data_IF_328012236482
#
_entry.id   IF_328012236482
#
_cell.length_a   1.000
_cell.length_b   1.000
_cell.length_c   1.000
_cell.angle_alpha   90.00
_cell.angle_beta   90.00
_cell.angle_gamma   90.00
#
_symmetry.space_group_name_H-M   'P 1'
#
loop_
_entity.id
_entity.type
_entity.pdbx_description
1 polymer ?
#
# COMPACT_ATOMS: atom_id res chain seq x y z
N UNK A 1 -18.65 -21.83 -31.55
CA UNK A 1 -17.86 -20.73 -31.48
C UNK A 1 -17.86 -20.15 -30.88
N UNK A 2 -18.70 -19.23 -30.06
CA UNK A 2 -18.52 -18.41 -28.94
C UNK A 2 -17.69 -18.42 -27.93
N UNK A 3 -17.83 -20.06 -27.39
CA UNK A 3 -17.32 -20.72 -26.37
C UNK A 3 -15.56 -20.53 -26.89
N UNK A 4 -15.03 -20.47 -27.45
CA UNK A 4 -13.75 -20.34 -28.36
C UNK A 4 -13.65 -18.91 -27.99
N UNK A 5 -14.47 -18.09 -28.21
CA UNK A 5 -13.84 -16.67 -28.17
C UNK A 5 -13.82 -15.90 -26.93
N UNK A 6 -14.64 -16.91 -26.06
CA UNK A 6 -14.50 -16.74 -24.76
C UNK A 6 -13.50 -16.80 -24.02
N UNK A 7 -13.03 -18.21 -24.15
CA UNK A 7 -12.34 -18.75 -23.76
C UNK A 7 -10.63 -17.94 -23.89
N UNK A 8 -10.51 -17.65 -25.69
CA UNK A 8 -9.26 -16.84 -25.85
C UNK A 8 -9.19 -15.47 -25.47
N UNK A 9 -10.44 -15.02 -25.20
CA UNK A 9 -10.78 -13.34 -24.15
C UNK A 9 -10.12 -13.49 -22.96
N UNK A 10 -10.52 -14.46 -22.34
CA UNK A 10 -10.48 -14.45 -20.73
C UNK A 10 -8.91 -15.02 -20.83
N UNK A 11 -8.15 -16.29 -21.38
CA UNK A 11 -6.93 -16.05 -21.35
C UNK A 11 -6.17 -15.20 -21.41
N UNK A 12 -6.22 -14.50 -22.42
CA UNK A 12 -5.85 -12.76 -22.61
C UNK A 12 -5.88 -11.85 -21.82
N UNK A 13 -6.84 -11.71 -21.38
CA UNK A 13 -7.17 -10.81 -20.00
C UNK A 13 -6.27 -11.39 -18.92
N UNK A 14 -6.36 -12.97 -18.41
CA UNK A 14 -5.96 -12.92 -17.72
C UNK A 14 -3.72 -13.31 -17.93
N UNK A 15 -3.74 -13.33 -18.91
CA UNK A 15 -1.94 -12.96 -19.41
C UNK A 15 -1.74 -11.40 -19.13
N UNK A 16 -2.88 -10.98 -19.44
CA UNK A 16 -2.09 -9.17 -19.54
C UNK A 16 -1.67 -8.81 -17.84
N UNK A 17 -3.15 -9.30 -16.95
CA UNK A 17 -3.44 -9.66 -15.32
C UNK A 17 -2.05 -9.93 -15.06
N UNK A 18 -1.25 -11.24 -15.68
CA UNK A 18 -0.20 -11.84 -14.76
C UNK A 18 0.59 -11.06 -15.29
N UNK A 19 0.79 -10.18 -16.43
CA UNK A 19 1.81 -10.13 -16.83
C UNK A 19 2.31 -8.19 -15.94
N UNK A 20 1.10 -7.84 -16.22
CA UNK A 20 1.09 -6.30 -15.06
C UNK A 20 1.33 -6.70 -13.41
N UNK A 21 0.91 -8.03 -13.17
CA UNK A 21 1.56 -8.39 -11.78
C UNK A 21 2.70 -8.53 -11.28
N UNK A 22 3.41 -9.42 -12.71
CA UNK A 22 4.95 -10.17 -12.48
C UNK A 22 5.68 -8.16 -12.27
N UNK A 23 5.27 -7.66 -13.67
CA UNK A 23 5.66 -6.07 -13.84
C UNK A 23 5.82 -5.73 -12.50
N UNK A 24 4.90 -5.29 -11.62
CA UNK A 24 4.85 -5.00 -10.40
C UNK A 24 5.44 -5.30 -9.16
N UNK A 25 5.62 -6.66 -8.94
CA UNK A 25 5.64 -7.54 -8.65
C UNK A 25 7.42 -6.90 -8.52
N UNK A 26 8.20 -7.20 -9.79
CA UNK A 26 9.25 -6.99 -10.13
C UNK A 26 9.77 -5.42 -9.85
N UNK A 27 9.22 -4.74 -9.91
CA UNK A 27 9.42 -3.28 -9.71
C UNK A 27 9.37 -3.03 -7.88
N UNK A 28 8.43 -3.31 -7.56
CA UNK A 28 8.30 -3.59 -6.14
C UNK A 28 9.63 -3.89 -5.05
N UNK A 29 10.05 -5.30 -5.55
CA UNK A 29 11.27 -6.31 -5.29
C UNK A 29 12.65 -5.28 -5.41
N UNK A 30 12.74 -4.66 -6.71
CA UNK A 30 13.58 -3.39 -6.73
C UNK A 30 13.97 -2.50 -5.98
N UNK A 31 12.00 -2.14 -5.51
CA UNK A 31 12.65 -0.96 -4.75
C UNK A 31 12.50 -1.19 -3.22
N UNK A 32 11.98 -2.81 -3.05
CA UNK A 32 12.24 -3.12 -1.45
C UNK A 32 13.82 -2.98 -1.31
N UNK A 33 14.24 -3.83 -2.31
CA UNK A 33 15.96 -3.40 -2.14
C UNK A 33 16.49 -2.43 -1.61
N UNK A 34 15.96 -1.05 -2.29
CA UNK A 34 16.60 -0.30 -2.22
C UNK A 34 16.14 0.67 -1.42
N UNK A 35 15.02 0.72 -1.14
CA UNK A 35 14.78 1.05 0.47
C UNK A 35 15.68 0.04 1.59
N UNK A 36 15.33 -1.49 1.49
CA UNK A 36 16.08 -1.89 2.75
C UNK A 36 17.71 -1.20 2.50
N UNK A 37 18.73 -0.95 1.36
CA UNK A 37 19.74 -0.37 1.63
C UNK A 37 19.71 1.08 2.42
N UNK A 38 18.53 1.71 2.13
CA UNK A 38 18.60 3.33 2.16
C UNK A 38 18.55 3.31 3.99
N UNK A 39 17.38 2.40 4.46
CA UNK A 39 16.94 1.78 5.70
C UNK A 39 18.42 1.44 6.23
N UNK A 40 18.95 1.27 6.42
CA UNK A 40 20.45 0.01 6.73
C UNK A 40 21.35 1.77 7.14
N UNK A 41 20.93 2.44 5.86
CA UNK A 41 22.24 3.51 6.03
C UNK A 41 21.73 4.84 6.78
N UNK A 42 20.47 4.75 6.65
CA UNK A 42 19.94 5.80 8.31
C UNK A 42 19.40 5.08 9.18
N UNK A 43 19.90 3.54 9.33
CA UNK A 43 19.40 3.23 10.94
C UNK A 43 20.99 3.46 11.24
N UNK A 44 22.31 3.78 10.85
CA UNK A 44 23.22 4.34 11.57
C UNK A 44 23.65 5.99 11.68
N UNK A 45 22.64 6.58 11.04
CA UNK A 45 22.35 7.46 11.56
C UNK A 45 21.60 8.46 12.22
N UNK A 46 20.25 7.64 12.70
CA UNK A 46 18.88 7.52 13.21
C UNK A 46 18.97 7.15 14.59
N UNK A 47 20.19 6.60 14.85
CA UNK A 47 20.40 6.40 16.48
C UNK A 47 19.87 7.68 17.32
N UNK A 48 20.07 8.66 17.10
CA UNK A 48 19.99 9.99 17.69
C UNK A 48 18.47 10.63 17.27
N UNK A 49 17.52 10.31 16.43
CA UNK A 49 16.33 10.60 16.60
C UNK A 49 15.36 10.02 16.91
N UNK A 50 14.29 10.29 18.20
CA UNK A 50 13.50 10.04 18.78
C UNK A 50 12.35 10.11 17.91
N UNK A 51 11.70 8.93 17.68
CA UNK A 51 10.41 8.86 16.87
C UNK A 51 9.09 9.78 17.49
N UNK A 52 9.55 10.46 18.25
CA UNK A 52 8.37 11.52 18.69
C UNK A 52 7.37 12.34 17.72
N UNK A 53 7.78 11.94 16.58
CA UNK A 53 6.95 12.91 15.45
C UNK A 53 5.53 12.17 15.06
N UNK A 54 5.65 11.09 15.72
CA UNK A 54 4.37 9.98 15.12
C UNK A 54 3.25 9.96 15.55
N UNK A 55 3.43 11.06 17.08
CA UNK A 55 1.70 10.56 17.30
C UNK A 55 0.70 11.83 17.43
N UNK A 56 0.44 11.55 15.88
CA UNK A 56 -1.20 11.78 15.81
C UNK A 56 -1.29 12.86 14.82
N UNK A 57 -0.40 13.33 14.78
CA UNK A 57 -0.48 14.45 13.30
C UNK A 57 -0.32 13.78 11.54
N UNK A 58 -1.36 13.30 11.65
CA UNK A 58 -1.16 13.33 10.15
C UNK A 58 -0.99 14.19 9.17
N UNK A 59 -0.35 15.26 8.39
CA UNK A 59 -0.88 15.96 7.67
C UNK A 59 -2.03 16.44 6.57
N UNK A 60 -2.26 17.68 6.13
CA UNK A 60 -3.25 17.50 4.84
C UNK A 60 -2.91 17.08 3.87
N UNK A 61 -1.07 17.10 3.66
CA UNK A 61 -0.77 16.90 2.29
C UNK A 61 0.17 15.54 2.39
N UNK A 62 -0.19 14.52 1.30
CA UNK A 62 0.87 13.21 1.19
C UNK A 62 2.51 13.36 1.03
N UNK A 63 2.74 14.54 0.90
CA UNK A 63 4.34 15.12 0.76
C UNK A 63 4.93 15.31 2.18
N UNK A 64 4.04 15.54 2.91
CA UNK A 64 4.45 15.37 4.70
C UNK A 64 4.20 13.63 4.79
N UNK A 65 3.35 12.76 4.68
CA UNK A 65 3.52 11.36 5.25
C UNK A 65 4.52 10.98 4.21
N UNK A 66 5.30 10.30 5.32
CA UNK A 66 6.09 9.17 4.48
C UNK A 66 5.45 7.79 4.78
N UNK A 67 5.46 6.61 4.01
CA UNK A 67 5.25 5.12 4.62
C UNK A 67 5.29 5.24 5.95
N UNK A 68 6.93 5.07 6.42
CA UNK A 68 6.62 4.99 8.06
C UNK A 68 5.80 5.87 9.01
N UNK A 69 5.62 7.51 8.49
CA UNK A 69 4.76 7.78 9.16
C UNK A 69 2.93 6.91 9.28
N UNK A 70 2.97 6.35 7.93
CA UNK A 70 1.47 6.05 7.80
C UNK A 70 1.22 4.73 8.58
N UNK A 71 2.53 3.65 8.29
CA UNK A 71 2.42 2.40 8.65
C UNK A 71 2.39 2.53 10.52
N UNK A 72 3.02 3.58 11.00
CA UNK A 72 2.96 4.18 12.25
C UNK A 72 1.76 4.73 12.91
N UNK A 73 1.13 5.06 12.43
CA UNK A 73 0.04 5.53 12.54
C UNK A 73 -1.09 4.61 12.73
N UNK A 74 -1.13 3.42 11.58
CA UNK A 74 -2.20 2.67 11.30
C UNK A 74 -1.99 1.44 12.57
N UNK A 75 -0.73 1.28 12.94
CA UNK A 75 -0.30 0.30 13.89
C UNK A 75 -0.54 0.94 15.47
N UNK A 76 -0.69 2.24 15.46
CA UNK A 76 -1.61 2.70 17.16
C UNK A 76 -2.86 2.58 16.59
N UNK A 77 -3.69 2.22 15.82
CA UNK A 77 -4.54 2.22 15.53
C UNK A 77 -5.71 0.57 15.87
N UNK A 78 -4.40 -0.18 15.29
CA UNK A 78 -5.07 -1.80 14.78
C UNK A 78 -3.81 -2.41 16.11
N UNK A 79 -3.12 -2.48 16.41
CA UNK A 79 -2.19 -3.09 17.48
C UNK A 79 -1.40 -3.74 16.49
N UNK A 80 -1.18 -3.93 15.24
CA UNK A 80 -0.32 -4.62 14.70
C UNK A 80 1.23 -3.72 14.44
N UNK A 81 1.55 -4.50 14.42
CA UNK A 81 3.24 -3.76 14.45
C UNK A 81 3.61 -3.27 12.77
N UNK A 82 4.09 -2.45 12.83
CA UNK A 82 4.20 -1.06 12.19
C UNK A 82 5.30 -1.25 10.91
N UNK A 83 6.16 -2.65 11.34
CA UNK A 83 6.99 -3.10 10.07
C UNK A 83 6.06 -3.85 9.43
N UNK A 84 4.91 -4.39 9.65
CA UNK A 84 3.76 -4.76 9.12
C UNK A 84 3.26 -4.38 8.61
N UNK A 85 3.00 -3.43 8.49
CA UNK A 85 1.87 -2.17 7.43
C UNK A 85 2.95 -1.81 6.77
N UNK A 86 4.50 -1.44 6.92
CA UNK A 86 5.14 -0.92 6.23
C UNK A 86 5.65 -1.93 4.84
N UNK A 87 5.92 -3.07 5.25
CA UNK A 87 5.57 -4.10 4.06
C UNK A 87 4.62 -4.29 3.35
N UNK A 88 3.33 -4.35 3.81
CA UNK A 88 2.20 -4.17 3.02
C UNK A 88 2.19 -2.71 1.84
N UNK A 89 2.82 -1.52 2.77
CA UNK A 89 2.58 -0.33 1.82
C UNK A 89 3.55 -0.27 1.02
N UNK A 90 4.49 -1.01 1.30
CA UNK A 90 5.85 -1.28 -0.25
C UNK A 90 5.71 -2.27 -1.25
N UNK A 91 5.05 -3.66 -0.66
CA UNK A 91 4.12 -4.30 -1.54
C UNK A 91 3.13 -3.96 -2.59
N UNK A 92 1.96 -3.30 -2.12
CA UNK A 92 1.02 -2.59 -2.41
C UNK A 92 1.58 -1.59 -3.22
N UNK A 93 2.26 -0.34 -2.95
CA UNK A 93 2.04 0.83 -3.94
C UNK A 93 3.74 1.32 -3.68
N UNK A 94 4.76 0.42 -4.04
CA UNK A 94 6.14 0.84 -3.55
C UNK A 94 6.18 2.06 -2.74
N UNK A 95 5.19 2.33 -1.52
CA UNK A 95 4.92 3.86 -0.99
C UNK A 95 4.85 5.18 -1.73
N UNK A 96 3.74 4.56 -2.77
CA UNK A 96 3.82 5.79 -3.54
C UNK A 96 2.30 6.04 -3.07
N UNK A 97 1.50 6.93 -2.67
CA UNK A 97 0.41 7.51 -2.27
C UNK A 97 -0.74 7.95 -3.41
N UNK A 98 -0.17 7.72 -4.38
CA UNK A 98 -1.12 7.99 -5.64
C UNK A 98 -1.25 7.26 -6.69
N UNK A 99 -0.63 6.02 -6.47
CA UNK A 99 -0.92 5.07 -7.64
C UNK A 99 -2.07 4.27 -7.59
N UNK A 100 -2.66 4.30 -8.86
CA UNK A 100 -3.54 3.54 -8.91
C UNK A 100 -3.28 2.50 -10.21
N UNK A 101 -4.37 0.85 -9.70
CA UNK A 101 -4.23 -0.46 -10.28
C UNK A 101 -5.31 0.27 -11.62
N UNK A 102 -5.15 -0.78 -12.60
CA UNK A 102 -6.41 -1.22 -13.36
C UNK A 102 -7.46 -1.57 -12.89
N UNK A 103 -7.63 -2.18 -11.40
CA UNK A 103 -8.95 -2.18 -11.18
C UNK A 103 -9.50 -1.29 -10.36
N UNK A 104 -8.76 -0.20 -10.26
CA UNK A 104 -9.63 0.78 -9.05
C UNK A 104 -8.58 0.94 -7.94
N UNK A 105 -7.95 0.10 -7.36
CA UNK A 105 -7.29 -0.32 -6.05
C UNK A 105 -6.16 1.03 -6.00
N UNK A 106 -6.38 2.09 -4.83
CA UNK A 106 -5.78 3.51 -4.80
C UNK A 106 -4.63 3.65 -3.97
N UNK A 107 -3.85 4.25 -3.80
CA UNK A 107 -2.75 4.81 -2.74
C UNK A 107 -1.83 3.60 -2.10
N UNK A 108 -1.63 3.88 -0.76
CA UNK A 108 -0.38 3.56 -0.29
C UNK A 108 -0.66 2.03 0.16
N UNK A 109 -1.83 2.23 0.40
CA UNK A 109 -2.38 0.29 0.94
C UNK A 109 -3.39 -0.11 -0.46
N UNK A 110 -3.38 0.11 -1.58
CA UNK A 110 -4.11 0.00 -3.11
C UNK A 110 -6.03 -0.58 -2.45
N UNK A 111 -6.32 0.81 -1.57
CA UNK A 111 -7.91 0.23 -1.75
C UNK A 111 -8.55 0.09 -2.55
N UNK A 112 -9.88 -1.04 -2.83
CA UNK A 112 -10.10 -0.91 -3.77
C UNK A 112 -11.63 -0.39 -3.50
N UNK A 113 -11.51 1.14 -4.71
CA UNK A 113 -12.73 1.87 -4.58
C UNK A 113 -14.01 1.35 -4.59
N UNK A 114 -13.84 0.36 -5.81
CA UNK A 114 -15.06 -0.06 -6.11
C UNK A 114 -15.80 -0.74 -4.88
N UNK A 115 -15.77 -1.55 -3.90
CA UNK A 115 -15.71 -2.27 -3.03
C UNK A 115 -15.85 -1.02 -1.67
N UNK A 116 -15.34 -0.07 -1.29
CA UNK A 116 -14.79 0.57 -0.06
C UNK A 116 -15.50 1.86 -0.16
N UNK A 117 -15.36 2.24 -1.93
CA UNK A 117 -16.07 3.90 -1.74
C UNK A 117 -14.53 4.42 -2.49
N UNK A 118 -14.58 5.89 -3.30
CA UNK A 118 -13.50 6.48 -3.58
C UNK A 118 -12.46 7.33 -2.65
N UNK A 119 -11.38 6.92 -2.03
CA UNK A 119 -10.27 6.96 -1.75
C UNK A 119 -9.50 7.97 -2.53
N UNK A 120 -9.50 8.26 -3.17
CA UNK A 120 -8.48 9.43 -4.30
C UNK A 120 -8.55 10.60 -3.59
N UNK A 121 -9.80 10.81 -3.29
CA UNK A 121 -10.16 12.51 -2.73
C UNK A 121 -10.05 12.17 -1.33
N UNK A 122 -9.61 11.50 -0.21
CA UNK A 122 -9.11 11.73 0.81
C UNK A 122 -8.60 12.48 0.75
N UNK A 123 -8.67 13.43 2.13
CA UNK A 123 -6.94 13.56 2.75
C UNK A 123 -6.07 12.34 3.46
N UNK A 124 -4.89 12.43 3.57
CA UNK A 124 -3.85 11.14 4.02
C UNK A 124 -4.61 10.93 5.37
N UNK A 125 -4.96 11.25 6.30
CA UNK A 125 -5.95 10.69 7.84
C UNK A 125 -7.19 10.60 7.68
N UNK A 126 -7.59 10.76 6.47
CA UNK A 126 -9.18 10.06 6.27
C UNK A 126 -8.68 8.88 5.43
N UNK A 127 -7.81 8.53 4.68
CA UNK A 127 -7.10 7.37 3.98
C UNK A 127 -6.66 6.49 4.78
N UNK A 128 -6.28 6.69 5.48
CA UNK A 128 -5.35 5.77 6.94
C UNK A 128 -6.66 5.40 7.57
N UNK A 129 -7.76 6.38 8.13
CA UNK A 129 -8.65 6.12 8.83
C UNK A 129 -9.58 4.55 7.98
N UNK A 130 -9.54 5.19 6.71
CA UNK A 130 -10.41 4.22 5.94
C UNK A 130 -9.69 2.88 6.26
N UNK A 131 -8.00 2.84 5.91
CA UNK A 131 -7.52 1.68 6.28
C UNK A 131 -7.68 0.98 7.14
N UNK A 132 -7.67 1.65 8.67
CA UNK A 132 -7.78 0.99 9.72
C UNK A 132 -9.53 0.51 10.06
N UNK A 133 -10.10 1.09 9.43
CA UNK A 133 -11.51 0.59 9.36
C UNK A 133 -11.77 -0.54 8.45
N UNK A 134 -10.85 -0.78 7.62
CA UNK A 134 -11.00 -2.08 6.75
C UNK A 134 -10.78 -3.16 7.30
N UNK A 135 -9.42 -3.04 8.22
CA UNK A 135 -8.50 -3.71 8.95
C UNK A 135 -9.77 -4.36 9.75
N UNK A 136 -10.51 -3.45 10.78
CA UNK A 136 -11.18 -3.64 11.63
C UNK A 136 -12.44 -4.52 11.32
N UNK A 137 -12.72 -4.28 10.46
CA UNK A 137 -14.15 -5.40 9.26
C UNK A 137 -13.08 -6.50 9.21
N UNK A 138 -12.65 -6.90 8.15
CA UNK A 138 -12.05 -7.60 7.57
C UNK A 138 -10.44 -8.26 8.00
N UNK A 139 -9.90 -7.93 8.89
CA UNK A 139 -8.86 -8.13 9.16
C UNK A 139 -7.61 -8.29 8.32
N UNK A 140 -6.41 -8.64 7.92
CA UNK A 140 -5.90 -8.75 6.68
C UNK A 140 -6.14 -9.01 5.66
N UNK A 141 -7.44 -10.04 5.15
CA UNK A 141 -7.97 -10.94 4.47
C UNK A 141 -8.19 -9.22 3.16
N UNK A 142 -8.51 -8.24 3.43
CA UNK A 142 -8.40 -7.23 2.88
C UNK A 142 -7.00 -6.81 1.32
N UNK A 143 -6.04 -7.38 2.20
CA UNK A 143 -5.02 -7.42 1.47
C UNK A 143 -4.17 -8.59 0.96
N UNK A 144 -4.29 -8.81 -0.49
CA UNK A 144 -3.77 -10.04 -0.81
C UNK A 144 -2.52 -10.06 -0.35
N UNK A 145 -1.55 -9.43 -0.05
CA UNK A 145 0.05 -9.56 0.55
C UNK A 145 0.16 -9.23 2.09
N UNK A 146 -1.04 -9.57 2.35
CA UNK A 146 -0.77 -9.99 4.04
C UNK A 146 -0.57 -11.13 4.20
#
# INVERSE_FOLDING_TARGET
MAQLYEQEFKTQEKAKYEHIRQAKEKAIEEQRAEADRIEREQEVSLEVVPNTATNGNIGTDWSSVSPEIAANYIASKTGVGASKWLDIIYKESSGNPYVENPIGCWGLLQINQSVHGQVSNLSPQDYLDKAVSIYQDSGGSAWATW
#
